data_IF_859742898168
#
_entry.id   IF_859742898168
#
_cell.length_a   1.000
_cell.length_b   1.000
_cell.length_c   1.000
_cell.angle_alpha   90.00
_cell.angle_beta   90.00
_cell.angle_gamma   90.00
#
_symmetry.space_group_name_H-M   'P 1'
#
loop_
_entity.id
_entity.type
_entity.pdbx_description
1 polymer ?
#
# COMPACT_ATOMS: atom_id res chain seq x y z
N UNK A 1 19.85 -12.24 -10.51
CA UNK A 1 19.05 -11.64 -11.67
C UNK A 1 18.61 -10.15 -11.52
N UNK A 2 19.35 -9.45 -12.24
CA UNK A 2 18.52 -8.20 -11.86
C UNK A 2 16.81 -8.04 -12.24
N UNK A 3 16.49 -7.39 -10.88
CA UNK A 3 14.64 -7.26 -10.74
C UNK A 3 14.81 -5.88 -11.97
N UNK A 4 13.56 -6.34 -12.91
CA UNK A 4 13.69 -4.72 -13.55
C UNK A 4 12.80 -3.71 -12.91
N UNK A 5 13.03 -2.96 -13.27
CA UNK A 5 13.37 -1.39 -12.41
C UNK A 5 11.91 -1.11 -12.76
N UNK A 6 10.89 -1.21 -13.50
CA UNK A 6 9.70 -0.84 -13.73
C UNK A 6 8.52 -1.73 -13.18
N UNK A 7 9.07 -3.03 -13.44
CA UNK A 7 8.59 -4.38 -12.50
C UNK A 7 8.39 -3.70 -11.24
N UNK A 8 9.63 -3.47 -10.44
CA UNK A 8 9.88 -3.29 -9.34
C UNK A 8 9.04 -1.53 -8.49
N UNK A 9 9.21 -0.79 -9.20
CA UNK A 9 8.41 0.44 -9.26
C UNK A 9 6.96 0.27 -9.21
N UNK A 10 6.34 -0.76 -10.52
CA UNK A 10 4.82 -1.40 -10.42
C UNK A 10 4.17 -1.90 -9.10
N UNK A 11 4.98 -2.61 -8.54
CA UNK A 11 5.16 -3.59 -7.22
C UNK A 11 4.64 -2.50 -6.40
N UNK A 12 5.33 -1.56 -6.39
CA UNK A 12 5.69 -0.85 -5.10
C UNK A 12 3.89 0.02 -5.36
N UNK A 13 3.68 0.43 -6.18
CA UNK A 13 2.55 1.47 -6.48
C UNK A 13 0.98 0.44 -6.04
N UNK A 14 1.48 -0.77 -6.49
CA UNK A 14 0.13 -2.04 -6.68
C UNK A 14 -0.06 -2.17 -4.98
N UNK A 15 0.60 -2.22 -4.33
CA UNK A 15 0.98 -2.67 -2.91
C UNK A 15 0.50 -0.82 -1.74
N UNK A 16 0.85 -0.22 -2.81
CA UNK A 16 0.32 1.27 -2.13
C UNK A 16 -0.41 1.11 -2.45
N UNK A 17 -1.42 1.07 -3.42
CA UNK A 17 -2.59 1.03 -3.75
C UNK A 17 -3.91 0.12 -2.81
N UNK A 18 -3.10 -0.92 -2.75
CA UNK A 18 -4.07 -2.07 -2.27
C UNK A 18 -4.21 -1.94 -0.41
N UNK A 19 -2.73 -0.89 0.09
CA UNK A 19 -2.92 -0.44 1.12
C UNK A 19 -3.69 0.55 1.50
N UNK A 20 -3.44 1.43 0.79
CA UNK A 20 -4.31 3.40 0.93
C UNK A 20 -5.91 2.94 0.93
N UNK A 21 -6.30 1.95 0.24
CA UNK A 21 -7.70 1.39 -0.01
C UNK A 21 -8.36 0.40 0.42
N UNK A 22 -7.66 -0.63 1.11
CA UNK A 22 -7.97 -1.91 1.95
C UNK A 22 -8.46 -2.99 1.50
N UNK A 23 -7.98 -2.93 0.23
CA UNK A 23 -7.88 -4.26 -0.68
C UNK A 23 -7.08 -5.64 -0.19
N UNK A 24 -6.46 -5.58 0.78
CA UNK A 24 -5.93 -6.45 1.91
C UNK A 24 -6.07 -7.07 2.85
N UNK A 25 -6.40 -7.96 3.12
CA UNK A 25 -6.15 -8.63 4.75
C UNK A 25 -5.37 -8.08 5.46
N UNK A 26 -5.50 -7.76 6.21
CA UNK A 26 -4.33 -6.99 7.35
C UNK A 26 -4.48 -8.56 8.67
N UNK A 27 -3.13 -9.16 8.86
CA UNK A 27 -3.26 -9.71 9.81
C UNK A 27 -4.03 -9.62 11.33
N UNK A 28 -4.62 -10.39 12.21
CA UNK A 28 -5.23 -10.21 13.50
C UNK A 28 -4.60 -9.15 14.42
N UNK A 29 -3.29 -9.56 14.42
CA UNK A 29 -2.44 -9.22 15.50
C UNK A 29 -1.68 -8.26 15.33
N UNK A 30 -1.71 -7.42 14.11
CA UNK A 30 -1.12 -5.93 13.44
C UNK A 30 -1.35 -4.83 14.55
N UNK A 31 -1.01 -4.21 15.17
CA UNK A 31 -0.93 -2.98 16.09
C UNK A 31 -0.86 -2.16 15.06
N UNK A 32 -1.93 -0.71 15.33
CA UNK A 32 -2.16 0.00 14.74
C UNK A 32 -0.94 1.05 14.00
N UNK A 33 0.00 0.86 14.97
CA UNK A 33 1.87 1.16 15.32
C UNK A 33 2.08 1.01 13.99
N UNK A 34 2.32 -0.12 13.30
CA UNK A 34 2.69 -0.73 12.19
C UNK A 34 1.61 -0.56 11.10
N UNK A 35 1.00 -0.15 11.29
CA UNK A 35 0.24 0.60 9.63
C UNK A 35 0.46 1.93 9.41
N UNK A 36 0.76 2.56 10.70
CA UNK A 36 0.87 4.04 10.81
C UNK A 36 2.40 4.19 10.42
N UNK A 37 3.22 3.54 10.71
CA UNK A 37 4.88 3.14 10.37
C UNK A 37 4.96 2.87 8.87
N UNK A 38 4.03 2.31 8.33
CA UNK A 38 4.07 1.89 6.93
C UNK A 38 3.58 3.16 6.16
N UNK A 39 2.98 3.80 6.61
CA UNK A 39 2.48 5.11 6.32
C UNK A 39 3.72 6.00 6.09
N UNK A 40 4.32 6.26 7.33
CA UNK A 40 5.36 7.06 7.54
C UNK A 40 6.46 6.90 6.29
N UNK A 41 6.92 5.44 5.69
CA UNK A 41 7.75 5.11 4.97
C UNK A 41 7.01 5.86 3.26
N UNK A 42 5.46 5.43 3.67
CA UNK A 42 5.16 6.02 2.02
C UNK A 42 5.22 7.42 2.00
N UNK A 43 5.45 8.32 3.13
CA UNK A 43 5.54 9.43 3.31
C UNK A 43 6.88 10.00 2.92
N UNK A 44 7.70 8.70 2.92
CA UNK A 44 9.39 9.26 3.07
C UNK A 44 9.61 8.58 1.42
N UNK A 45 9.02 7.57 0.78
CA UNK A 45 9.09 7.26 -0.92
C UNK A 45 8.43 8.85 -1.54
N UNK A 46 7.08 9.00 -1.49
CA UNK A 46 6.67 10.27 -1.55
C UNK A 46 7.48 12.03 -1.93
N UNK A 47 8.08 11.72 -0.81
CA UNK A 47 8.88 12.69 -0.53
C UNK A 47 10.58 12.76 -1.37
N UNK A 48 11.25 11.25 -1.48
CA UNK A 48 11.85 11.53 -1.79
C UNK A 48 11.80 11.53 -3.95
N UNK A 49 10.72 11.00 -4.26
CA UNK A 49 9.95 10.88 -5.53
C UNK A 49 10.05 12.51 -6.16
N UNK A 50 9.36 13.55 -5.04
CA UNK A 50 8.95 14.56 -5.36
C UNK A 50 9.70 16.23 -4.92
N UNK A 51 10.97 15.59 -4.47
CA UNK A 51 12.27 16.04 -3.81
C UNK A 51 11.85 17.49 -2.95
N UNK A 52 11.31 16.11 -2.03
CA UNK A 52 10.08 17.54 -0.80
C UNK A 52 11.33 17.30 0.55
N UNK A 53 11.52 18.48 0.67
CA UNK A 53 12.18 18.28 2.25
C UNK A 53 11.22 18.11 3.32
N UNK A 54 12.00 17.80 4.89
CA UNK A 54 11.20 17.44 5.52
C UNK A 54 10.38 18.18 6.19
N UNK A 55 10.23 19.65 5.44
CA UNK A 55 9.27 20.52 6.03
C UNK A 55 8.43 20.60 5.33
N UNK A 56 8.16 20.27 3.85
CA UNK A 56 7.17 20.23 3.37
C UNK A 56 6.80 18.68 2.98
N UNK A 57 7.27 17.67 3.41
CA UNK A 57 6.59 16.79 4.10
C UNK A 57 5.94 16.77 4.94
N UNK A 58 5.83 17.35 6.30
CA UNK A 58 5.49 18.11 7.35
C UNK A 58 4.12 18.37 7.24
N UNK A 59 4.25 19.17 6.10
CA UNK A 59 2.57 19.88 5.70
C UNK A 59 1.36 18.77 4.91
N UNK A 60 2.08 17.47 4.56
CA UNK A 60 1.22 16.73 4.17
C UNK A 60 -0.11 16.12 5.04
N UNK A 61 -0.88 15.82 4.36
CA UNK A 61 -2.18 15.27 5.16
C UNK A 61 -1.73 13.78 5.70
N UNK A 62 -1.26 13.13 6.52
CA UNK A 62 -0.66 12.01 7.02
C UNK A 62 -2.19 11.18 6.93
N UNK A 63 -3.21 11.07 6.47
CA UNK A 63 -3.99 10.28 6.02
C UNK A 63 -4.60 10.10 4.69
N UNK A 64 -3.57 10.35 3.72
CA UNK A 64 -3.70 10.17 2.63
C UNK A 64 -2.31 9.09 2.27
N UNK A 65 -1.87 8.34 3.35
CA UNK A 65 -0.65 8.07 3.50
C UNK A 65 -1.14 6.37 4.28
N UNK A 66 -2.30 6.39 5.30
CA UNK A 66 -2.33 5.55 5.60
C UNK A 66 -3.88 5.06 5.39
N UNK A 67 -4.40 3.26 5.61
CA UNK A 67 -5.41 2.52 5.69
C UNK A 67 -6.51 3.43 6.37
N UNK A 68 -7.93 3.00 5.74
CA UNK A 68 -9.55 4.25 5.95
C UNK A 68 -9.29 3.22 7.90
N UNK A 69 -9.17 1.95 7.86
CA UNK A 69 -9.59 1.49 9.24
C UNK A 69 -8.69 2.16 10.06
N UNK A 70 -7.54 2.63 9.89
CA UNK A 70 -6.83 3.44 11.04
C UNK A 70 -7.42 5.20 10.78
N UNK A 71 -7.86 5.89 9.63
CA UNK A 71 -8.38 7.15 9.50
C UNK A 71 -9.50 7.15 10.19
N UNK A 72 -10.37 6.51 10.13
CA UNK A 72 -11.56 6.04 11.31
C UNK A 72 -11.58 6.08 12.82
N UNK A 73 -10.41 5.37 13.44
CA UNK A 73 -9.96 5.24 14.41
C UNK A 73 -9.80 7.06 15.09
N UNK A 74 -9.41 8.32 14.25
CA UNK A 74 -8.83 9.44 14.56
C UNK A 74 -10.22 9.96 14.74
N UNK A 75 -10.85 9.90 15.39
CA UNK A 75 -12.65 10.60 15.34
C UNK A 75 -12.41 12.14 15.80
N UNK A 76 -12.14 12.16 16.92
CA UNK A 76 -11.64 13.22 18.15
C UNK A 76 -10.68 14.19 17.58
N UNK A 77 -11.15 15.52 17.39
CA UNK A 77 -10.09 16.85 17.25
C UNK A 77 -8.31 16.21 18.00
N UNK A 78 -8.71 16.38 19.16
CA UNK A 78 -7.20 15.61 19.74
C UNK A 78 -7.16 14.90 19.47
N UNK A 79 -7.13 13.69 19.19
CA UNK A 79 -6.71 12.72 19.07
C UNK A 79 -5.75 12.51 17.02
N UNK A 80 -6.17 13.47 16.41
CA UNK A 80 -6.16 14.29 15.40
C UNK A 80 -4.77 14.74 15.34
N UNK A 81 -4.65 15.48 16.36
CA UNK A 81 -3.42 16.45 16.68
C UNK A 81 -2.38 15.55 17.06
N UNK A 82 -2.48 14.27 18.12
CA UNK A 82 -1.92 13.79 18.81
C UNK A 82 -0.99 12.68 17.75
N UNK A 83 -1.91 12.66 17.29
CA UNK A 83 -1.28 11.69 15.60
C UNK A 83 0.03 13.02 14.65
N UNK A 84 -0.72 13.71 14.57
CA UNK A 84 0.12 14.63 13.82
C UNK A 84 1.22 15.06 14.44
N UNK A 85 1.64 15.25 15.79
CA UNK A 85 2.95 15.84 16.47
C UNK A 85 3.43 14.29 16.64
N UNK A 86 3.18 13.12 16.79
CA UNK A 86 4.00 12.06 16.87
C UNK A 86 4.24 11.81 15.75
N UNK A 87 3.38 11.58 14.58
CA UNK A 87 4.12 11.23 13.15
C UNK A 87 4.93 12.30 12.38
N UNK A 88 5.10 13.70 12.89
CA UNK A 88 6.21 14.31 12.65
C UNK A 88 7.15 14.15 13.28
N UNK A 89 7.41 13.65 14.61
CA UNK A 89 8.82 13.36 15.29
C UNK A 89 9.33 12.27 14.70
N UNK A 90 8.39 11.29 14.38
CA UNK A 90 9.06 9.58 14.09
C UNK A 90 9.36 10.06 12.09
N UNK A 91 8.65 10.80 11.17
CA UNK A 91 9.22 11.17 10.23
C UNK A 91 10.00 12.06 10.54
N UNK A 92 10.73 12.86 11.03
CA UNK A 92 11.81 13.29 11.44
C UNK A 92 13.18 12.59 11.29
N UNK A 93 13.08 11.50 12.67
CA UNK A 93 13.41 10.10 12.61
C UNK A 93 14.00 9.25 11.63
N UNK A 94 13.14 8.92 11.11
CA UNK A 94 13.25 8.05 9.61
C UNK A 94 13.51 8.76 8.77
N UNK A 95 13.55 10.25 8.30
CA UNK A 95 14.19 11.22 7.01
C UNK A 95 15.33 11.19 7.31
N UNK A 96 15.92 11.79 8.71
CA UNK A 96 17.27 11.61 9.09
C UNK A 96 17.80 9.97 8.70
N UNK A 97 17.28 9.00 9.01
CA UNK A 97 18.07 8.06 8.54
C UNK A 97 17.91 7.32 7.52
N UNK A 98 16.84 7.94 6.74
CA UNK A 98 17.18 7.40 5.53
C UNK A 98 17.61 8.46 4.45
N UNK A 99 18.54 9.94 4.71
CA UNK A 99 19.26 10.50 3.50
C UNK A 99 20.23 10.17 2.71
N UNK A 100 20.66 9.06 3.38
CA UNK A 100 21.55 8.05 2.32
C UNK A 100 21.41 7.47 1.61
N UNK A 101 19.53 6.97 1.76
CA UNK A 101 19.10 5.56 1.22
C UNK A 101 18.90 6.30 -0.23
N UNK A 102 18.57 5.02 -1.21
CA UNK A 102 18.23 5.13 -2.82
C UNK A 102 16.88 5.07 -2.20
N UNK A 103 16.06 5.85 -3.37
CA UNK A 103 14.64 5.56 -3.89
C UNK A 103 14.21 4.09 -3.70
N UNK A 104 14.58 3.04 -4.01
CA UNK A 104 14.70 2.09 -4.41
C UNK A 104 14.67 1.30 -2.85
N UNK A 105 15.71 1.43 -1.94
CA UNK A 105 15.47 0.85 -0.58
C UNK A 105 14.63 1.21 0.49
N UNK A 106 13.96 2.90 0.07
CA UNK A 106 12.68 3.49 0.86
C UNK A 106 11.89 2.23 0.01
N UNK A 107 11.34 2.24 -0.94
CA UNK A 107 10.43 1.37 -1.37
C UNK A 107 10.47 -0.05 -1.37
N UNK A 108 11.57 -0.96 -1.08
CA UNK A 108 11.83 -1.95 -0.85
C UNK A 108 11.69 -1.89 0.85
N UNK A 109 11.40 -1.23 1.56
CA UNK A 109 11.69 -1.34 3.16
C UNK A 109 9.58 -1.33 3.29
N UNK A 110 9.20 -0.30 2.37
CA UNK A 110 7.95 -0.54 2.25
C UNK A 110 7.03 -1.99 1.63
N UNK A 111 7.24 -2.29 0.69
CA UNK A 111 6.73 -3.54 0.57
C UNK A 111 7.01 -4.56 1.74
N UNK A 112 8.09 -4.99 1.92
CA UNK A 112 8.67 -5.97 3.09
C UNK A 112 7.63 -5.70 3.87
N UNK A 113 7.37 -4.30 4.90
CA UNK A 113 6.66 -3.69 5.66
C UNK A 113 5.24 -3.66 5.22
N UNK A 114 4.79 -3.98 4.30
CA UNK A 114 3.00 -4.23 3.45
C UNK A 114 3.11 -6.12 3.80
N UNK A 115 4.06 -6.60 3.16
CA UNK A 115 4.04 -7.99 3.30
C UNK A 115 4.07 -8.30 4.50
N UNK A 116 4.41 -7.81 5.71
CA UNK A 116 4.75 -8.37 6.53
C UNK A 116 3.64 -7.73 7.37
N UNK A 117 2.62 -7.42 7.34
CA UNK A 117 1.12 -6.67 8.10
C UNK A 117 0.20 -7.42 7.27
N UNK A 118 0.11 -7.53 6.17
CA UNK A 118 -1.37 -8.60 5.15
C UNK A 118 -0.94 -10.23 5.70
N UNK A 119 -1.82 -10.41 5.74
CA UNK A 119 -2.38 -11.79 5.72
C UNK A 119 -2.40 -12.58 4.16
N UNK A 120 -1.77 -13.43 3.38
CA UNK A 120 -2.24 -14.03 1.68
C UNK A 120 -1.68 -12.96 0.75
N UNK A 121 -1.16 -11.96 0.81
CA UNK A 121 -0.79 -10.89 0.01
C UNK A 121 0.15 -11.72 -0.69
N UNK A 122 0.26 -11.71 -2.31
CA UNK A 122 0.48 -12.85 -3.27
C UNK A 122 0.45 -13.89 -3.61
N UNK A 123 -0.67 -14.38 -2.64
CA UNK A 123 -1.37 -16.10 -3.00
C UNK A 123 -2.94 -15.81 -3.21
N UNK A 124 -3.00 -16.62 -4.25
CA UNK A 124 -4.30 -16.64 -4.86
C UNK A 124 -5.25 -17.93 -3.95
N UNK A 125 -6.62 -17.72 -3.85
CA UNK A 125 -7.45 -18.82 -3.06
C UNK A 125 -8.44 -19.07 -3.55
N UNK A 126 -8.38 -20.48 -4.24
CA UNK A 126 -9.49 -21.28 -4.65
C UNK A 126 -10.71 -21.82 -4.18
N UNK A 127 -11.61 -21.30 -4.16
CA UNK A 127 -12.65 -22.31 -3.70
C UNK A 127 -13.05 -23.23 -4.22
N UNK A 128 -12.57 -24.76 -3.51
CA UNK A 128 -13.09 -26.31 -4.71
C UNK A 128 -14.87 -26.16 -3.78
N UNK A 129 -15.94 -26.39 -4.72
CA UNK A 129 -17.41 -26.61 -4.62
C UNK A 129 -17.73 -27.89 -4.86
N UNK A 130 -17.01 -29.18 -5.26
CA UNK A 130 -17.36 -30.10 -5.41
C UNK A 130 -16.15 -31.26 -5.67
N UNK A 131 -16.19 -32.00 -4.88
CA UNK A 131 -14.91 -33.52 -5.39
C UNK A 131 -15.32 -34.16 -6.44
N UNK A 132 -14.46 -34.01 -8.11
CA UNK A 132 -14.69 -34.62 -8.57
C UNK A 132 -14.42 -34.23 -10.29
N UNK A 133 -13.48 -34.54 -10.81
CA UNK A 133 -12.65 -33.22 -11.83
C UNK A 133 -12.04 -32.85 -11.88
N UNK A 134 -10.62 -32.70 -10.95
CA UNK A 134 -9.52 -31.78 -11.55
C UNK A 134 -8.98 -31.85 -13.08
N UNK A 135 -9.83 -31.84 -14.02
CA UNK A 135 -9.82 -31.31 -15.00
C UNK A 135 -10.04 -29.73 -15.42
N UNK A 136 -8.60 -28.75 -15.96
CA UNK A 136 -8.08 -27.78 -16.01
C UNK A 136 -8.95 -26.35 -15.12
N UNK A 137 -8.13 -26.34 -14.41
CA UNK A 137 -8.30 -24.42 -13.98
C UNK A 137 -7.82 -23.92 -15.57
N UNK A 138 -8.87 -23.80 -15.61
CA UNK A 138 -9.06 -22.57 -17.07
C UNK A 138 -9.22 -21.31 -16.84
N UNK A 139 -8.06 -21.09 -16.43
CA UNK A 139 -7.54 -19.26 -16.65
C UNK A 139 -7.85 -18.65 -17.16
N UNK A 140 -9.18 -18.33 -17.77
CA UNK A 140 -9.81 -17.52 -18.68
C UNK A 140 -9.11 -16.24 -19.01
N UNK A 141 -7.44 -16.02 -19.69
CA UNK A 141 -6.74 -15.16 -19.26
C UNK A 141 -6.61 -13.52 -19.94
N UNK A 142 -8.52 -13.63 -20.91
CA UNK A 142 -9.03 -13.07 -21.48
C UNK A 142 -9.87 -12.39 -20.46
N UNK A 143 -10.59 -12.94 -19.22
CA UNK A 143 -11.34 -12.00 -18.87
C UNK A 143 -10.90 -10.99 -17.73
N UNK A 144 -9.56 -11.14 -17.98
CA UNK A 144 -8.95 -9.60 -17.38
C UNK A 144 -8.80 -8.68 -18.16
N UNK A 145 -10.56 -7.82 -18.17
CA UNK A 145 -10.35 -6.92 -18.71
C UNK A 145 -10.20 -5.79 -18.09
N UNK A 146 -8.81 -5.96 -18.28
CA UNK A 146 -7.77 -4.93 -17.15
C UNK A 146 -7.74 -4.60 -15.95
N UNK A 147 -6.85 -5.05 -14.63
CA UNK A 147 -6.56 -4.69 -13.37
C UNK A 147 -6.24 -3.03 -13.76
N UNK A 148 -7.66 -2.44 -13.28
CA UNK A 148 -7.48 -0.81 -12.70
C UNK A 148 -8.07 0.49 -13.72
N UNK A 149 -8.91 -0.08 -14.89
CA UNK A 149 -9.60 0.81 -15.39
C UNK A 149 -10.87 0.80 -15.77
N UNK A 150 -11.68 1.18 -14.90
CA UNK A 150 -13.35 1.19 -15.09
C UNK A 150 -13.55 2.04 -16.90
N UNK A 151 -13.96 1.87 -17.76
CA UNK A 151 -15.42 2.46 -18.55
C UNK A 151 -16.54 1.87 -18.28
N UNK A 152 -17.58 3.51 -18.35
CA UNK A 152 -18.61 3.57 -18.66
C UNK A 152 -18.82 3.21 -19.57
N UNK A 153 -19.84 1.84 -20.10
CA UNK A 153 -20.95 1.44 -21.20
C UNK A 153 -20.47 1.97 -22.66
N UNK A 154 -21.05 1.29 -23.53
CA UNK A 154 -20.72 1.19 -25.18
C UNK A 154 -21.56 -0.10 -25.36
N UNK A 155 -22.90 0.05 -25.51
CA UNK A 155 -23.59 -0.66 -26.47
C UNK A 155 -23.73 -1.77 -27.69
N UNK A 156 -23.67 -2.81 -28.03
CA UNK A 156 -24.56 -3.06 -28.87
C UNK A 156 -24.94 -4.88 -28.89
N UNK A 157 -26.20 -4.54 -29.11
CA UNK A 157 -27.51 -5.02 -30.27
C UNK A 157 -27.18 -6.12 -30.92
N UNK A 158 -27.16 -7.15 -31.12
CA UNK A 158 -27.83 -8.38 -32.24
C UNK A 158 -28.25 -9.46 -31.33
#
# INVERSE_FOLDING_TARGET
MAIDQEAFGYFYLQCRSDFVSENCVYQDSVKQERQLGQGLIDMLCYGHEAKLGLDQLNKLKAKCFIPANTKNMFTKLWDKQRLDVNMKAQLKMEHDKSEKDSINDIKLRYIKGFLEITQGYLVEHFKITRDGNSDHVIVDIYREEHPGVYLADSAQVS
#
